data_IF_570343984831
#
_entry.id   IF_570343984831
#
_cell.length_a   1.000
_cell.length_b   1.000
_cell.length_c   1.000
_cell.angle_alpha   90.00
_cell.angle_beta   90.00
_cell.angle_gamma   90.00
#
_symmetry.space_group_name_H-M   'P 1'
#
loop_
_entity.id
_entity.type
_entity.pdbx_description
1 polymer ?
#
# COMPACT_ATOMS: atom_id res chain seq x y z
N UNK A 1 4.83 4.71 -19.24
CA UNK A 1 4.30 3.09 -18.80
C UNK A 1 2.77 3.16 -18.74
N UNK A 2 2.21 2.17 -19.11
CA UNK A 2 0.68 2.28 -19.00
C UNK A 2 0.00 1.75 -17.65
N UNK A 3 -0.58 2.71 -17.01
CA UNK A 3 -1.44 2.75 -15.58
C UNK A 3 -2.14 1.63 -16.01
N UNK A 4 -1.99 0.50 -15.46
CA UNK A 4 -2.85 -0.69 -14.92
C UNK A 4 -4.01 -0.06 -14.13
N UNK A 5 -4.94 0.61 -15.09
CA UNK A 5 -6.16 0.09 -14.58
C UNK A 5 -6.35 -0.78 -13.14
N UNK A 6 -6.31 -0.75 -11.71
CA UNK A 6 -6.94 -1.66 -11.18
C UNK A 6 -8.61 -2.29 -11.80
N UNK A 7 -8.20 -3.28 -11.71
CA UNK A 7 -10.11 -4.03 -11.62
C UNK A 7 -10.54 -4.12 -10.33
N UNK A 8 -11.35 -2.54 -10.11
CA UNK A 8 -12.50 -2.49 -8.87
C UNK A 8 -12.96 -4.14 -8.21
N UNK A 9 -13.01 -4.49 -7.49
CA UNK A 9 -13.66 -5.88 -7.39
C UNK A 9 -14.56 -5.59 -6.01
N UNK A 10 -15.72 -5.61 -6.39
CA UNK A 10 -16.81 -5.37 -5.91
C UNK A 10 -17.02 -6.14 -4.55
N UNK A 11 -17.12 -5.36 -3.46
CA UNK A 11 -16.98 -6.52 -2.27
C UNK A 11 -18.43 -7.00 -2.09
N UNK A 12 -18.65 -8.57 -1.48
CA UNK A 12 -20.09 -8.74 -1.64
C UNK A 12 -21.02 -7.72 -0.41
N UNK A 13 -22.07 -7.75 -0.61
CA UNK A 13 -23.24 -6.77 0.06
C UNK A 13 -23.18 -6.93 2.10
N UNK A 14 -23.04 -8.31 1.91
CA UNK A 14 -23.00 -8.57 3.32
C UNK A 14 -21.67 -8.67 3.90
N UNK A 15 -20.82 -8.40 3.40
CA UNK A 15 -18.91 -7.85 4.19
C UNK A 15 -19.80 -6.31 4.83
N UNK A 16 -20.12 -5.87 3.47
CA UNK A 16 -19.93 -3.99 3.76
C UNK A 16 -21.03 -3.77 5.02
N UNK A 17 -22.79 -4.74 4.71
CA UNK A 17 -23.01 -4.45 6.02
C UNK A 17 -22.30 -4.51 7.65
N UNK A 18 -21.70 -5.78 7.29
CA UNK A 18 -20.74 -5.97 8.68
C UNK A 18 -19.96 -5.66 9.02
N UNK A 19 -19.07 -4.43 8.15
CA UNK A 19 -17.83 -3.66 8.49
C UNK A 19 -18.73 -2.02 9.12
N UNK A 20 -20.02 -2.05 8.54
CA UNK A 20 -20.90 -0.71 9.24
C UNK A 20 -21.17 -0.66 9.87
N UNK A 21 -22.02 -2.08 10.68
CA UNK A 21 -22.88 -2.24 11.50
C UNK A 21 -22.27 -2.68 12.83
N UNK A 22 -21.37 -3.49 12.62
CA UNK A 22 -20.44 -4.05 13.86
C UNK A 22 -19.64 -2.83 15.03
N UNK A 23 -20.12 -2.34 16.04
CA UNK A 23 -19.22 -1.50 16.58
C UNK A 23 -17.89 -1.74 16.82
N UNK A 24 -17.04 -0.82 17.20
CA UNK A 24 -15.40 -0.94 16.93
C UNK A 24 -15.16 -1.78 18.54
N UNK A 25 -15.81 -1.77 19.33
CA UNK A 25 -15.54 -2.18 20.98
C UNK A 25 -15.79 -3.85 20.70
N UNK A 26 -15.64 -5.16 20.24
CA UNK A 26 -14.75 -6.43 20.33
C UNK A 26 -14.22 -6.95 19.42
N UNK A 27 -12.97 -7.53 19.97
CA UNK A 27 -11.86 -8.22 19.41
C UNK A 27 -12.39 -9.35 18.69
N UNK A 28 -13.47 -9.92 18.93
CA UNK A 28 -14.25 -10.93 18.35
C UNK A 28 -14.48 -10.50 16.87
N UNK A 29 -15.34 -9.37 16.68
CA UNK A 29 -15.95 -8.64 15.84
C UNK A 29 -15.35 -9.15 14.46
N UNK A 30 -13.90 -8.08 14.71
CA UNK A 30 -12.94 -8.47 13.49
C UNK A 30 -12.52 -9.69 12.75
N UNK A 31 -12.33 -10.80 13.66
CA UNK A 31 -12.25 -11.58 13.03
C UNK A 31 -13.44 -12.15 12.49
N UNK A 32 -14.41 -12.46 13.09
CA UNK A 32 -15.66 -12.67 12.60
C UNK A 32 -16.14 -11.81 11.02
N UNK A 33 -15.90 -10.87 10.42
CA UNK A 33 -15.90 -10.24 9.51
C UNK A 33 -14.77 -10.68 8.24
N UNK A 34 -13.59 -11.41 8.87
CA UNK A 34 -12.94 -12.06 7.77
C UNK A 34 -12.67 -13.35 7.57
N UNK A 35 -13.79 -13.84 8.71
CA UNK A 35 -14.32 -15.61 8.60
C UNK A 35 -15.42 -15.08 7.36
N UNK A 36 -15.76 -14.08 7.43
CA UNK A 36 -17.28 -14.19 6.50
C UNK A 36 -16.90 -13.30 5.62
N UNK A 37 -15.75 -12.93 5.09
CA UNK A 37 -15.48 -12.36 3.99
C UNK A 37 -14.68 -13.61 3.47
N UNK A 38 -13.80 -14.33 3.68
CA UNK A 38 -13.00 -16.01 3.54
C UNK A 38 -14.17 -16.66 2.99
N UNK A 39 -15.60 -17.07 3.65
CA UNK A 39 -16.63 -18.15 3.52
C UNK A 39 -17.33 -16.92 2.00
N UNK A 40 -17.83 -15.82 1.95
CA UNK A 40 -18.18 -15.34 0.77
C UNK A 40 -17.59 -15.59 -0.32
N UNK A 41 -16.22 -15.55 -0.28
CA UNK A 41 -15.22 -15.89 -1.35
C UNK A 41 -14.63 -17.30 -1.75
N UNK A 42 -15.19 -18.05 -0.66
CA UNK A 42 -14.59 -19.52 -0.62
C UNK A 42 -12.92 -19.41 -0.82
N UNK A 43 -12.50 -18.48 -0.06
CA UNK A 43 -11.20 -19.04 -0.05
C UNK A 43 -10.67 -19.56 1.42
N UNK A 44 -9.19 -20.22 0.43
CA UNK A 44 -8.80 -21.07 1.20
C UNK A 44 -8.12 -20.90 2.74
N UNK A 45 -8.00 -21.62 3.88
CA UNK A 45 -7.51 -21.12 5.21
C UNK A 45 -5.85 -20.46 4.56
N UNK A 46 -5.50 -20.96 4.22
CA UNK A 46 -3.80 -20.74 3.34
C UNK A 46 -3.97 -18.94 2.76
N UNK A 47 -5.17 -18.49 2.50
CA UNK A 47 -4.84 -17.80 1.22
C UNK A 47 -5.02 -16.56 1.42
N UNK A 48 -4.75 -16.30 2.89
CA UNK A 48 -4.47 -14.94 3.72
C UNK A 48 -2.97 -15.37 3.55
N UNK A 49 -1.95 -16.11 4.25
CA UNK A 49 -1.06 -16.27 4.46
C UNK A 49 -0.19 -16.04 3.17
N UNK A 50 -0.68 -17.19 2.22
CA UNK A 50 0.13 -16.72 0.80
C UNK A 50 -1.07 -16.58 -0.20
N UNK A 51 -1.21 -15.25 -0.61
CA UNK A 51 -2.41 -14.98 -1.51
C UNK A 51 -1.83 -15.14 -2.53
N UNK A 52 -2.34 -15.42 -3.82
CA UNK A 52 -2.31 -14.93 -5.24
C UNK A 52 -2.87 -14.03 -5.67
N UNK A 53 -2.79 -13.30 -6.94
CA UNK A 53 -2.77 -11.66 -7.17
C UNK A 53 -3.77 -11.31 -6.84
N UNK A 54 -4.87 -12.31 -7.43
CA UNK A 54 -6.39 -11.82 -7.52
C UNK A 54 -6.77 -11.85 -5.66
N UNK A 55 -6.61 -12.57 -4.98
CA UNK A 55 -6.79 -12.89 -3.34
C UNK A 55 -6.07 -11.36 -3.15
N UNK A 56 -4.67 -11.25 -3.64
CA UNK A 56 -4.39 -9.73 -3.08
C UNK A 56 -5.26 -8.49 -3.17
N UNK A 57 -5.80 -8.88 -4.82
CA UNK A 57 -6.66 -7.30 -4.82
C UNK A 57 -8.29 -7.32 -4.00
N UNK A 58 -8.73 -8.52 -3.66
CA UNK A 58 -9.63 -8.56 -2.76
C UNK A 58 -9.47 -8.19 -1.46
N UNK A 59 -8.01 -8.43 -0.61
CA UNK A 59 -7.79 -8.24 0.32
C UNK A 59 -7.96 -6.41 0.77
N UNK A 60 -6.98 -6.20 -0.14
CA UNK A 60 -6.80 -4.52 -0.63
C UNK A 60 -8.11 -3.86 -0.62
N UNK A 61 -9.03 -4.54 -1.16
CA UNK A 61 -10.21 -3.83 -1.36
C UNK A 61 -11.31 -3.26 -0.50
N UNK A 62 -11.47 -4.85 0.65
CA UNK A 62 -11.76 -5.05 1.63
C UNK A 62 -10.98 -3.95 2.48
N UNK A 63 -9.45 -3.74 2.73
CA UNK A 63 -8.91 -3.01 3.49
C UNK A 63 -9.29 -1.35 3.01
N UNK A 64 -9.20 -1.23 1.67
CA UNK A 64 -9.91 0.18 1.21
C UNK A 64 -11.27 0.88 1.91
N UNK A 65 -12.24 -0.28 2.14
CA UNK A 65 -13.87 -0.52 2.88
C UNK A 65 -13.57 -0.47 3.99
N UNK A 66 -12.84 -1.08 4.96
CA UNK A 66 -12.23 -0.75 5.97
C UNK A 66 -12.41 1.14 6.47
N UNK A 67 -10.98 1.31 5.71
CA UNK A 67 -10.53 2.30 6.12
C UNK A 67 -11.75 3.72 5.75
N UNK A 68 -12.43 3.26 4.64
CA UNK A 68 -13.70 4.65 4.47
C UNK A 68 -14.59 4.10 5.59
N UNK A 69 -14.61 3.28 6.16
CA UNK A 69 -15.49 3.28 7.10
C UNK A 69 -14.91 3.36 8.50
N UNK A 70 -13.98 3.79 8.27
CA UNK A 70 -13.13 4.05 9.58
C UNK A 70 -12.73 3.53 10.89
N UNK A 71 -12.64 1.69 9.58
CA UNK A 71 -12.52 0.37 10.78
C UNK A 71 -11.04 0.38 10.58
N UNK A 72 -10.22 1.26 11.34
CA UNK A 72 -8.52 0.64 11.68
C UNK A 72 -8.39 -0.26 12.19
N UNK A 73 -9.36 -0.68 13.16
CA UNK A 73 -8.84 -2.07 14.05
C UNK A 73 -8.66 -3.44 12.78
N UNK A 74 -9.48 -3.53 11.47
CA UNK A 74 -9.77 -4.08 10.75
C UNK A 74 -8.59 -4.11 9.95
N UNK A 75 -8.20 -2.85 9.29
CA UNK A 75 -6.95 -2.54 8.75
C UNK A 75 -5.92 -2.90 8.91
N UNK A 76 -5.80 -2.87 10.72
CA UNK A 76 -4.19 -3.30 11.36
C UNK A 76 -4.59 -4.88 11.43
N UNK A 77 -5.46 -5.16 11.93
CA UNK A 77 -5.81 -7.25 11.71
C UNK A 77 -5.65 -7.51 10.56
N UNK A 78 -6.00 -7.03 9.00
CA UNK A 78 -5.75 -7.42 7.94
C UNK A 78 -4.13 -7.50 8.03
N UNK A 79 -3.53 -6.58 8.05
CA UNK A 79 -2.45 -6.42 8.30
C UNK A 79 -1.09 -7.75 9.06
N UNK A 80 -1.79 -7.79 9.77
CA UNK A 80 -1.17 -8.74 11.01
C UNK A 80 -1.20 -10.28 10.49
N UNK A 81 -2.38 -10.65 9.84
CA UNK A 81 -2.56 -11.79 9.07
C UNK A 81 -2.25 -12.00 7.45
N UNK A 82 -1.99 -11.26 7.00
CA UNK A 82 -1.23 -11.11 5.55
C UNK A 82 -0.12 -10.82 5.56
N UNK A 83 0.64 -11.17 4.68
CA UNK A 83 2.27 -10.64 4.06
C UNK A 83 1.89 -9.24 3.60
N UNK A 84 3.03 -8.41 3.89
CA UNK A 84 3.19 -7.11 3.97
C UNK A 84 3.11 -6.71 1.96
N UNK A 85 2.41 -5.30 2.20
CA UNK A 85 2.62 -4.97 0.51
C UNK A 85 1.35 -5.72 0.25
N UNK A 86 -0.03 -6.13 0.77
CA UNK A 86 -1.14 -6.91 0.86
C UNK A 86 -1.96 -5.85 0.57
N UNK A 87 -2.62 -4.95 1.90
CA UNK A 87 -3.46 -4.47 2.35
C UNK A 87 -3.67 -3.00 1.28
N UNK A 88 -2.48 -2.63 0.64
CA UNK A 88 -2.71 -1.16 0.66
C UNK A 88 -1.79 0.11 1.71
N UNK A 89 -1.67 1.20 1.15
CA UNK A 89 -0.63 1.96 1.70
C UNK A 89 -2.08 2.56 2.99
N UNK A 90 -2.23 2.99 4.16
CA UNK A 90 -2.57 3.50 4.71
C UNK A 90 -3.44 4.98 4.61
N UNK A 91 -2.50 5.37 4.24
CA UNK A 91 -2.58 7.23 3.27
C UNK A 91 -3.61 6.88 2.02
N UNK A 92 -4.53 7.79 1.75
CA UNK A 92 -4.95 7.75 0.85
C UNK A 92 -4.52 7.54 -0.83
N UNK A 93 -4.58 6.35 -1.15
CA UNK A 93 -4.01 5.76 -2.54
C UNK A 93 -3.80 7.28 -3.48
N UNK A 94 -4.84 8.29 -3.78
CA UNK A 94 -5.08 9.10 -4.54
C UNK A 94 -4.33 10.34 -4.01
N UNK A 95 -4.24 10.27 -2.96
CA UNK A 95 -3.02 11.21 -2.63
C UNK A 95 -1.78 11.66 -3.22
N UNK A 96 -1.53 12.63 -4.00
CA UNK A 96 -0.41 13.51 -4.23
C UNK A 96 1.05 13.18 -3.28
N UNK A 97 2.07 12.54 -3.93
CA UNK A 97 3.15 11.99 -2.83
C UNK A 97 3.38 13.67 -1.83
N UNK A 98 3.63 14.34 -2.43
CA UNK A 98 3.74 16.03 -2.21
C UNK A 98 3.04 16.19 -1.04
N UNK A 99 2.46 15.83 -0.82
CA UNK A 99 0.72 16.12 -0.18
C UNK A 99 0.54 14.85 0.82
N UNK A 100 1.91 13.90 1.51
CA UNK A 100 1.84 13.07 2.47
C UNK A 100 2.16 14.07 3.71
N UNK A 101 1.58 13.21 4.57
CA UNK A 101 1.82 14.28 6.14
C UNK A 101 3.34 14.57 6.20
N UNK A 102 4.00 15.48 7.09
CA UNK A 102 5.30 15.26 7.21
C UNK A 102 6.25 14.53 7.41
N UNK A 103 6.01 13.71 8.49
CA UNK A 103 6.50 12.22 9.46
C UNK A 103 6.13 11.32 8.35
N UNK A 104 5.35 10.93 7.49
CA UNK A 104 5.23 9.79 7.13
C UNK A 104 6.00 10.15 5.63
N UNK A 105 6.37 11.37 4.92
CA UNK A 105 6.97 11.34 4.10
C UNK A 105 8.09 11.53 3.92
N UNK A 106 8.91 11.78 5.83
CA UNK A 106 10.37 11.74 5.49
C UNK A 106 10.73 10.30 6.77
N UNK A 107 9.42 9.82 7.03
CA UNK A 107 10.05 8.26 7.71
C UNK A 107 10.41 6.92 5.86
N UNK A 108 9.29 7.36 5.23
CA UNK A 108 9.19 6.58 3.66
C UNK A 108 10.80 7.41 2.72
N UNK A 109 11.34 8.42 2.65
CA UNK A 109 12.25 9.04 2.19
C UNK A 109 13.72 8.27 2.90
N UNK A 110 13.31 8.32 4.38
CA UNK A 110 14.78 8.30 4.94
C UNK A 110 15.04 6.42 5.01
N UNK A 111 13.62 5.31 5.24
CA UNK A 111 13.75 4.26 4.93
C UNK A 111 14.59 3.81 3.27
N UNK A 112 14.10 4.45 2.39
CA UNK A 112 14.92 4.35 1.26
C UNK A 112 16.08 4.38 0.73
N UNK A 113 16.60 5.58 1.53
CA UNK A 113 17.27 6.45 1.51
C UNK A 113 19.08 5.87 2.61
N UNK A 114 18.65 4.92 3.20
CA UNK A 114 19.17 3.78 4.41
C UNK A 114 20.12 2.93 3.43
N UNK A 115 20.20 2.43 2.55
CA UNK A 115 20.65 1.33 1.77
C UNK A 115 20.34 2.05 0.17
N UNK A 116 20.28 0.77 -0.58
CA UNK A 116 20.02 0.95 -2.13
C UNK A 116 18.59 1.34 -2.47
N UNK A 117 17.76 0.99 -2.11
CA UNK A 117 16.43 0.57 -2.49
C UNK A 117 15.85 1.56 -2.79
N UNK A 118 16.64 2.72 -2.76
CA UNK A 118 15.81 4.36 -3.68
C UNK A 118 16.17 3.85 -4.90
N UNK A 119 17.27 3.51 -5.42
CA UNK A 119 17.45 3.01 -6.71
C UNK A 119 16.86 2.58 -7.65
N UNK A 120 16.36 1.28 -6.90
CA UNK A 120 15.42 0.43 -7.56
C UNK A 120 14.17 1.42 -8.11
N UNK A 121 13.58 2.25 -7.20
CA UNK A 121 12.13 2.86 -6.99
C UNK A 121 12.63 4.00 -7.76
N UNK A 122 13.91 4.82 -8.08
CA UNK A 122 14.52 5.87 -9.29
C UNK A 122 14.47 5.53 -10.46
N UNK A 123 14.71 4.19 -10.73
CA UNK A 123 15.05 3.92 -12.07
C UNK A 123 13.35 2.87 -12.86
N UNK A 124 12.51 2.92 -11.58
CA UNK A 124 11.47 2.69 -11.86
C UNK A 124 10.56 3.62 -12.28
N UNK A 125 11.01 4.96 -11.64
CA UNK A 125 10.26 6.39 -11.96
C UNK A 125 10.88 6.88 -13.57
N UNK A 126 11.70 6.22 -13.93
CA UNK A 126 12.19 6.93 -15.04
C UNK A 126 13.55 7.47 -15.03
N UNK A 127 14.01 7.44 -13.81
CA UNK A 127 15.90 7.54 -14.24
C UNK A 127 17.17 7.02 -14.66
N UNK A 128 17.37 8.00 -15.57
CA UNK A 128 18.41 6.92 -15.63
C UNK A 128 19.91 6.57 -14.69
N UNK A 129 21.01 5.63 -15.26
CA UNK A 129 22.03 5.14 -14.33
C UNK A 129 23.18 6.36 -13.99
N UNK A 130 22.79 7.39 -15.34
CA UNK A 130 23.91 8.80 -14.79
C UNK A 130 23.00 9.48 -14.00
N UNK A 131 21.90 9.85 -13.89
CA UNK A 131 21.07 10.60 -13.08
C UNK A 131 21.55 10.31 -11.10
N UNK A 132 21.24 8.40 -11.28
CA UNK A 132 20.83 7.72 -9.87
C UNK A 132 22.63 7.91 -9.20
N UNK A 133 23.67 7.90 -10.32
CA UNK A 133 25.11 8.08 -9.98
C UNK A 133 25.26 9.14 -9.54
N UNK A 134 25.08 10.00 -10.40
CA UNK A 134 25.12 11.35 -9.71
C UNK A 134 24.35 12.13 -8.44
N UNK A 135 23.20 11.17 -7.98
CA UNK A 135 22.64 11.80 -6.69
C UNK A 135 23.32 10.86 -5.85
N UNK A 136 23.64 9.32 -5.98
CA UNK A 136 24.22 8.49 -4.82
C UNK A 136 25.22 9.25 -4.25
N UNK A 137 26.59 10.24 -4.95
CA UNK A 137 27.61 11.20 -4.76
C UNK A 137 26.91 12.09 -3.83
N UNK A 138 26.23 12.92 -4.19
CA UNK A 138 26.19 14.35 -4.29
C UNK A 138 24.84 14.86 -2.83
N UNK A 139 23.96 13.43 -2.79
CA UNK A 139 22.72 14.01 -1.88
C UNK A 139 22.60 13.07 -0.69
N UNK A 140 22.27 13.54 0.51
CA UNK A 140 21.90 13.10 1.48
C UNK A 140 20.82 12.19 1.68
N UNK A 141 19.62 12.98 1.33
CA UNK A 141 18.44 12.10 1.06
C UNK A 141 17.85 11.68 -0.49
N UNK A 142 18.92 10.90 -1.75
CA UNK A 142 17.86 11.00 -2.50
C UNK A 142 16.67 10.95 -3.20
N UNK A 143 16.18 10.23 -2.18
CA UNK A 143 14.45 9.80 -2.30
C UNK A 143 13.64 10.76 -2.11
N UNK A 144 13.96 11.87 -1.08
CA UNK A 144 13.62 12.77 -1.34
C UNK A 144 13.37 13.77 -2.80
N UNK A 145 14.89 13.48 -3.06
CA UNK A 145 15.25 14.34 -4.64
C UNK A 145 14.37 13.58 -5.90
N UNK A 146 14.19 12.62 -5.79
CA UNK A 146 13.46 11.53 -6.80
C UNK A 146 12.03 11.84 -6.73
N UNK A 147 11.24 11.70 -5.92
CA UNK A 147 9.74 11.62 -5.34
C UNK A 147 9.62 13.20 -5.67
N UNK A 148 10.19 14.62 -4.85
CA UNK A 148 10.13 16.03 -5.66
C UNK A 148 10.19 16.06 -7.14
N UNK A 149 11.68 15.32 -7.67
CA UNK A 149 11.25 15.91 -8.95
C UNK A 149 10.76 15.29 -10.21
N UNK A 150 9.88 14.11 -9.73
CA UNK A 150 9.16 13.10 -10.81
C UNK A 150 7.40 13.95 -10.09
N UNK A 151 7.01 14.50 -9.22
CA UNK A 151 6.37 15.12 -8.54
C UNK A 151 6.11 16.15 -9.10
N UNK A 152 6.94 16.99 -9.39
CA UNK A 152 7.13 18.61 -10.13
C UNK A 152 6.55 18.50 -11.84
N UNK A 153 7.32 16.99 -12.69
CA UNK A 153 6.55 16.82 -13.68
C UNK A 153 5.49 15.78 -14.09
N UNK A 154 4.71 15.02 -13.10
CA UNK A 154 3.77 14.89 -13.30
C UNK A 154 3.17 14.30 -11.66
N UNK A 155 1.90 13.92 -12.30
CA UNK A 155 0.38 13.68 -10.60
C UNK A 155 1.36 12.33 -10.73
N UNK A 156 1.98 12.04 -8.79
CA UNK A 156 2.77 10.77 -8.43
C UNK A 156 1.82 10.35 -7.67
N UNK A 157 0.89 9.53 -7.24
CA UNK A 157 -0.23 9.14 -6.16
C UNK A 157 0.81 8.07 -4.91
N UNK A 158 0.51 8.18 -4.12
CA UNK A 158 0.69 6.89 -2.89
C UNK A 158 0.48 6.14 -3.11
N UNK A 159 -0.47 5.17 -4.04
CA UNK A 159 -0.82 4.63 -4.49
C UNK A 159 0.11 3.82 -5.65
N UNK A 160 0.67 4.69 -6.07
CA UNK A 160 1.39 4.09 -7.68
C UNK A 160 3.00 4.01 -6.95
N UNK A 161 3.72 5.01 -5.79
CA UNK A 161 4.80 4.47 -4.95
C UNK A 161 4.63 3.37 -4.61
N UNK A 162 3.33 2.59 -3.46
CA UNK A 162 2.85 1.73 -2.60
C UNK A 162 3.03 0.24 -3.97
N UNK A 163 2.55 0.24 -4.73
CA UNK A 163 2.45 -0.68 -5.75
C UNK A 163 3.81 -0.59 -6.50
N UNK A 164 4.78 0.69 -6.80
CA UNK A 164 6.02 0.21 -7.66
C UNK A 164 6.54 -0.35 -6.11
N UNK A 165 7.19 0.06 -5.05
CA UNK A 165 7.69 -0.65 -4.25
C UNK A 165 6.98 -2.01 -4.00
N UNK A 166 5.87 -2.73 -3.65
CA UNK A 166 5.67 -3.79 -4.02
C UNK A 166 6.44 -4.69 -4.83
N UNK A 167 6.12 -4.27 -6.00
CA UNK A 167 7.12 -4.63 -7.59
C UNK A 167 8.61 -4.21 -7.38
N UNK A 168 8.96 -3.85 -6.62
CA UNK A 168 10.39 -3.68 -6.17
C UNK A 168 11.12 -4.74 -5.46
N UNK A 169 9.80 -5.35 -4.80
CA UNK A 169 10.03 -6.57 -3.43
C UNK A 169 10.36 -6.19 -2.20
N UNK A 170 9.97 -4.24 -2.20
CA UNK A 170 10.07 -3.91 -0.93
C UNK A 170 8.72 -3.90 -0.43
N UNK A 171 8.32 -4.66 0.10
CA UNK A 171 6.74 -4.31 0.46
C UNK A 171 7.19 -4.06 1.99
N UNK A 172 7.74 -3.82 2.68
CA UNK A 172 8.41 -3.64 4.28
C UNK A 172 8.14 -2.01 3.88
N UNK A 173 8.58 -1.64 3.34
CA UNK A 173 9.01 -0.04 3.10
C UNK A 173 7.59 0.64 2.53
N UNK A 174 7.03 -0.31 1.29
CA UNK A 174 5.58 0.32 1.05
C UNK A 174 4.17 0.58 2.14
N UNK A 175 4.75 -0.76 3.31
CA UNK A 175 3.01 -0.38 4.51
C UNK A 175 3.58 0.43 5.22
N UNK A 176 4.73 1.06 5.35
CA UNK A 176 4.86 2.80 5.89
C UNK A 176 4.14 3.55 5.77
N UNK A 177 3.55 3.48 4.68
CA UNK A 177 2.55 4.33 4.30
C UNK A 177 1.14 4.02 4.38
#
# INVERSE_FOLDING_TARGET
>A
MDGKKRKDFALPDSIKTSIQSIPLNSGSDVKDIVIQFQEALQLKATSMAIPEPETKSMIRDLALRAKSEKRDDLVRHLRDITPAGTTGPLLNEDMSVGCMPYKQYEELTFSLSGGDEWKLLAERLGLSQIQIRFLDKRVTNPSDVVLSAVGKHRHLSVGEIYDTLVDCELPAIADLM
#
